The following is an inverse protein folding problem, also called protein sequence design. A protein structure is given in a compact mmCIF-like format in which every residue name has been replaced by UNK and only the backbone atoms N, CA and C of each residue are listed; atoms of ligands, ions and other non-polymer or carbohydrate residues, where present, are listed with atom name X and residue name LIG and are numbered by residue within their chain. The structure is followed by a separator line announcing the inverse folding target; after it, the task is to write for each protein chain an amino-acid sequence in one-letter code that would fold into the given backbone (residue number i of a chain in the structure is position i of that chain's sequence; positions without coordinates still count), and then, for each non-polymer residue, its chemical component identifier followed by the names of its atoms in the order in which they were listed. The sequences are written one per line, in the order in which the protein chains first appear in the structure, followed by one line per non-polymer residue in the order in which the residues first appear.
data_IF_109689389368
#
_entry.id   IF_109689389368
#
_cell.length_a   1.000
_cell.length_b   1.000
_cell.length_c   1.000
_cell.angle_alpha   90.00
_cell.angle_beta   90.00
_cell.angle_gamma   90.00
#
_symmetry.space_group_name_H-M   'P 1'
#
loop_
_entity.id
_entity.type
_entity.pdbx_description
1 polymer ?
#
# COMPACT_ATOMS: atom_id res chain seq x y z
N UNK A 1 9.81 13.93 21.73
CA UNK A 1 9.78 12.67 21.72
C UNK A 1 8.48 12.36 22.11
N UNK A 2 7.75 11.37 21.45
CA UNK A 2 6.33 10.99 22.03
C UNK A 2 7.02 9.61 23.25
N UNK A 3 6.33 9.14 24.36
CA UNK A 3 6.09 8.11 25.22
C UNK A 3 5.82 7.49 24.21
N UNK A 4 6.03 5.83 24.62
CA UNK A 4 5.38 4.90 24.05
C UNK A 4 4.13 5.26 23.36
N UNK A 5 3.21 5.60 25.16
CA UNK A 5 1.71 5.16 25.17
C UNK A 5 0.98 6.07 24.16
N UNK A 6 2.07 7.56 24.20
CA UNK A 6 1.33 8.85 23.45
C UNK A 6 1.38 8.22 21.34
N UNK A 7 2.65 7.75 21.74
CA UNK A 7 2.89 7.22 20.19
C UNK A 7 1.79 6.00 19.49
N UNK A 8 1.51 5.23 20.65
CA UNK A 8 0.29 4.20 20.51
C UNK A 8 -1.41 5.13 20.14
N UNK A 9 -1.19 5.72 20.79
CA UNK A 9 -2.59 6.92 20.93
C UNK A 9 -2.83 7.48 19.47
N UNK A 10 -1.71 8.19 18.84
CA UNK A 10 -1.43 8.63 17.66
C UNK A 10 -1.94 7.68 16.59
N UNK A 11 -1.28 6.70 16.26
CA UNK A 11 -1.55 5.46 15.76
C UNK A 11 -3.03 5.14 15.78
N UNK A 12 -3.38 4.86 16.80
CA UNK A 12 -4.75 4.46 17.14
C UNK A 12 -5.93 5.70 16.90
N UNK A 13 -5.87 6.65 17.09
CA UNK A 13 -6.71 8.10 16.49
C UNK A 13 -6.18 8.36 15.36
N UNK A 14 -4.99 8.16 14.19
CA UNK A 14 -5.22 8.06 13.13
C UNK A 14 -5.72 6.88 11.87
N UNK A 15 -5.91 5.86 12.64
CA UNK A 15 -6.69 4.68 11.61
C UNK A 15 -8.18 4.95 12.32
N UNK A 16 -8.36 5.66 13.47
CA UNK A 16 -9.97 5.89 13.58
C UNK A 16 -10.65 7.00 12.77
N UNK A 17 -10.08 8.42 12.62
CA UNK A 17 -10.42 9.33 11.90
C UNK A 17 -10.26 8.47 10.55
N UNK A 18 -9.02 7.87 9.80
CA UNK A 18 -9.04 7.68 8.39
C UNK A 18 -10.15 6.54 8.33
N UNK A 19 -11.12 5.83 9.42
CA UNK A 19 -12.01 5.10 8.61
C UNK A 19 -13.37 5.30 8.89
N UNK A 20 -13.45 6.94 9.63
CA UNK A 20 -14.68 7.76 9.46
C UNK A 20 -14.27 8.89 8.65
N UNK A 21 -13.53 9.30 8.35
CA UNK A 21 -13.52 9.81 6.87
C UNK A 21 -13.97 9.26 5.61
N UNK A 22 -13.09 8.02 5.34
CA UNK A 22 -13.20 7.15 4.11
C UNK A 22 -13.67 6.17 4.56
N UNK A 23 -15.56 5.78 4.77
CA UNK A 23 -16.25 4.59 4.79
C UNK A 23 -16.58 3.87 4.18
N UNK A 24 -15.17 3.01 3.16
CA UNK A 24 -15.11 1.59 2.43
C UNK A 24 -14.84 0.91 2.81
N UNK A 25 -14.70 -0.04 1.86
CA UNK A 25 -14.03 -1.73 1.58
C UNK A 25 -13.09 -1.28 0.96
N UNK A 26 -11.74 -1.06 1.26
CA UNK A 26 -10.61 -1.19 0.64
C UNK A 26 -10.11 -2.08 -0.05
N UNK A 27 -10.27 -3.23 0.96
CA UNK A 27 -9.42 -4.65 0.41
C UNK A 27 -10.45 -5.09 0.02
N UNK A 28 -10.05 -5.56 -1.50
CA UNK A 28 -10.38 -6.73 -2.20
C UNK A 28 -10.51 -7.87 -1.52
N UNK A 29 -11.85 -8.59 -1.21
CA UNK A 29 -12.05 -9.95 -0.83
C UNK A 29 -12.45 -10.43 -2.03
N UNK A 30 -11.24 -11.67 -1.78
CA UNK A 30 -11.15 -12.68 -2.43
C UNK A 30 -10.97 -12.49 -4.49
N UNK A 31 -10.27 -11.78 -4.31
CA UNK A 31 -9.01 -11.56 -5.77
C UNK A 31 -8.86 -12.82 -6.86
N UNK A 32 -8.72 -13.95 -5.71
CA UNK A 32 -8.10 -15.34 -5.56
C UNK A 32 -6.61 -15.42 -6.57
N UNK A 33 -5.90 -13.84 -6.05
CA UNK A 33 -4.39 -13.54 -6.60
C UNK A 33 -3.68 -14.01 -5.27
N UNK A 34 -2.95 -14.80 -5.12
CA UNK A 34 -1.88 -14.56 -4.04
C UNK A 34 -0.95 -14.23 -4.19
N UNK A 35 -0.21 -13.73 -2.74
CA UNK A 35 0.53 -12.71 -2.52
C UNK A 35 0.63 -11.29 -3.52
N UNK A 36 -0.51 -10.81 -3.73
CA UNK A 36 -0.80 -9.60 -4.05
C UNK A 36 -1.86 -8.75 -3.43
N UNK A 37 -1.25 -7.42 -2.34
CA UNK A 37 -1.86 -7.19 -1.52
C UNK A 37 -2.49 -6.05 -1.11
N UNK A 38 -3.26 -5.03 -0.80
CA UNK A 38 -3.38 -3.61 -0.77
C UNK A 38 -3.17 -3.37 0.62
N UNK A 39 -1.94 -2.57 0.83
CA UNK A 39 -1.73 -2.69 2.63
C UNK A 39 -1.60 -1.03 2.94
N UNK A 40 -2.12 -0.80 3.93
CA UNK A 40 -1.61 0.34 4.40
C UNK A 40 -0.99 0.37 5.93
N UNK A 41 0.41 1.46 5.39
CA UNK A 41 1.36 1.24 6.67
C UNK A 41 1.55 2.66 7.03
N UNK A 42 1.57 2.58 8.12
CA UNK A 42 2.18 3.86 8.81
C UNK A 42 2.56 3.55 9.84
N UNK A 43 4.24 4.54 9.98
CA UNK A 43 5.28 4.61 11.22
C UNK A 43 5.58 5.81 11.46
N UNK A 44 6.95 6.45 12.10
CA UNK A 44 6.82 7.44 13.05
C UNK A 44 6.98 8.62 12.02
N UNK A 45 7.59 8.07 10.52
CA UNK A 45 8.20 8.47 9.53
C UNK A 45 7.63 9.40 8.29
N UNK A 46 6.13 8.27 8.19
CA UNK A 46 5.34 8.31 6.87
C UNK A 46 4.28 7.18 7.13
N UNK A 47 3.43 7.95 6.45
CA UNK A 47 2.11 6.84 6.22
C UNK A 47 2.46 6.27 4.41
N UNK A 48 1.52 5.77 4.11
CA UNK A 48 1.78 5.11 2.64
C UNK A 48 0.12 4.10 2.58
N UNK A 49 -0.06 4.42 1.24
CA UNK A 49 -0.96 3.45 0.47
C UNK A 49 -0.04 2.23 -0.40
N UNK A 50 -0.18 1.09 -0.09
CA UNK A 50 0.65 0.39 -1.78
C UNK A 50 0.03 -0.77 -1.91
N UNK A 51 0.01 -1.01 -3.36
CA UNK A 51 -0.23 -2.48 -3.92
C UNK A 51 1.02 -3.47 -3.87
N UNK A 52 1.08 -4.27 -2.86
CA UNK A 52 2.70 -4.86 -2.88
C UNK A 52 1.91 -6.24 -3.66
N UNK A 53 2.90 -6.36 -4.72
CA UNK A 53 2.98 -7.92 -5.62
C UNK A 53 4.39 -8.44 -5.27
N UNK A 54 4.45 -9.50 -3.96
CA UNK A 54 5.42 -10.29 -3.42
C UNK A 54 4.76 -12.04 -3.96
N UNK A 55 4.72 -12.54 -5.04
CA UNK A 55 4.61 -14.06 -5.67
C UNK A 55 5.99 -14.73 -5.56
N UNK A 56 6.45 -15.72 -4.47
CA UNK A 56 7.47 -16.30 -4.91
C UNK A 56 7.97 -16.34 -6.11
N UNK A 57 7.40 -16.49 -7.26
CA UNK A 57 7.80 -17.18 -8.55
C UNK A 57 7.84 -15.92 -9.34
N UNK A 58 9.07 -15.63 -9.56
CA UNK A 58 9.70 -14.20 -10.72
C UNK A 58 8.64 -13.74 -11.81
N UNK A 59 8.88 -14.93 -12.75
CA UNK A 59 7.91 -14.82 -13.76
C UNK A 59 6.27 -14.34 -13.53
N UNK A 60 5.83 -14.75 -12.48
CA UNK A 60 4.41 -14.55 -11.89
C UNK A 60 4.44 -12.81 -11.56
N UNK A 61 5.73 -12.09 -10.64
CA UNK A 61 5.58 -10.97 -10.04
C UNK A 61 6.25 -10.23 -11.22
N UNK A 62 6.51 -10.43 -12.40
CA UNK A 62 6.62 -9.74 -13.50
C UNK A 62 5.47 -9.20 -13.89
N UNK A 63 5.27 -10.53 -14.80
CA UNK A 63 3.70 -10.18 -15.37
C UNK A 63 2.43 -9.47 -14.48
N UNK A 64 2.50 -9.55 -13.06
CA UNK A 64 1.34 -8.73 -12.19
C UNK A 64 2.05 -7.54 -12.26
N UNK A 65 3.13 -6.93 -11.80
CA UNK A 65 3.96 -5.81 -12.10
C UNK A 65 3.35 -5.39 -13.59
N UNK A 66 4.13 -5.84 -14.63
CA UNK A 66 3.42 -5.30 -16.13
C UNK A 66 1.96 -5.11 -16.25
N UNK A 67 1.03 -5.78 -15.59
CA UNK A 67 -0.38 -5.36 -15.50
C UNK A 67 -1.03 -4.43 -14.89
N UNK A 68 -0.13 -3.89 -13.87
CA UNK A 68 -0.64 -2.89 -13.49
C UNK A 68 0.20 -1.73 -13.58
N UNK A 69 1.37 -1.40 -14.29
CA UNK A 69 1.96 -0.66 -14.80
C UNK A 69 1.40 -0.08 -16.32
N UNK A 70 0.47 -1.61 -17.63
CA UNK A 70 0.09 -0.99 -18.09
C UNK A 70 -1.12 0.09 -17.90
N UNK A 71 -1.49 -0.51 -17.09
CA UNK A 71 -2.52 1.04 -16.72
C UNK A 71 -2.53 2.51 -15.65
N UNK A 72 -1.29 2.89 -15.76
CA UNK A 72 -0.70 3.73 -15.37
C UNK A 72 -1.06 5.32 -16.08
N UNK A 73 -1.74 4.78 -17.13
CA UNK A 73 -2.28 6.21 -18.11
C UNK A 73 -3.50 6.50 -17.32
N UNK A 74 -4.18 5.50 -17.16
CA UNK A 74 -5.94 5.74 -16.71
C UNK A 74 -5.24 5.87 -15.16
N UNK A 75 -4.38 5.69 -14.05
CA UNK A 75 -4.21 5.97 -12.71
C UNK A 75 -3.75 7.56 -12.84
N UNK A 76 -3.14 7.80 -13.26
CA UNK A 76 -2.47 9.33 -13.95
C UNK A 76 -3.22 9.95 -14.16
N UNK A 77 -4.14 9.85 -15.22
CA UNK A 77 -5.18 10.94 -15.63
C UNK A 77 -6.16 11.02 -14.56
N UNK A 78 -6.75 10.07 -13.94
CA UNK A 78 -7.90 10.20 -12.99
C UNK A 78 -7.91 10.50 -11.96
N UNK A 79 -6.87 9.99 -11.01
CA UNK A 79 -6.62 9.82 -9.43
C UNK A 79 -5.48 9.90 -8.72
N UNK A 80 -4.66 9.93 -9.53
CA UNK A 80 -3.27 9.53 -8.96
C UNK A 80 -1.95 10.17 -9.10
N UNK A 81 -1.72 11.57 -9.33
CA UNK A 81 -0.65 12.65 -10.29
C UNK A 81 0.19 12.08 -9.46
N UNK A 82 0.63 11.43 -8.06
CA UNK A 82 1.77 11.46 -7.07
C UNK A 82 2.22 10.06 -6.56
N UNK A 83 1.28 8.98 -7.76
CA UNK A 83 1.59 7.74 -7.97
C UNK A 83 2.93 7.31 -8.34
N UNK A 84 3.63 6.57 -6.98
CA UNK A 84 4.96 6.00 -7.38
C UNK A 84 5.08 4.16 -8.23
N UNK A 85 5.55 3.69 -9.36
CA UNK A 85 5.70 2.67 -9.84
C UNK A 85 6.68 2.30 -9.90
N UNK A 86 7.34 1.37 -8.58
CA UNK A 86 8.51 0.84 -8.01
C UNK A 86 8.67 -0.95 -8.10
N UNK A 87 9.24 -1.21 -9.40
CA UNK A 87 9.60 -2.23 -9.90
C UNK A 87 10.14 -3.09 -8.85
N UNK A 88 11.11 -2.83 -8.34
CA UNK A 88 11.97 -3.33 -6.94
C UNK A 88 11.84 -2.30 -6.53
N UNK A 89 11.41 -2.81 -4.59
CA UNK A 89 10.83 -1.89 -3.79
C UNK A 89 11.39 -2.19 -2.77
N UNK A 90 12.83 -2.22 -2.20
CA UNK A 90 13.33 -2.51 -0.57
C UNK A 90 12.89 -1.87 0.56
N UNK A 91 12.70 -2.68 1.26
CA UNK A 91 12.11 -2.07 2.92
C UNK A 91 13.62 -1.25 3.31
N UNK A 92 13.33 -0.31 4.41
CA UNK A 92 14.64 0.10 4.68
C UNK A 92 15.33 -0.76 5.89
N UNK A 93 14.69 -2.55 6.00
CA UNK A 93 15.56 -3.50 6.78
C UNK A 93 16.46 -4.02 5.77
N UNK A 94 16.21 -3.81 4.43
CA UNK A 94 17.19 -4.51 3.41
C UNK A 94 16.36 -6.16 3.39
N UNK A 95 14.83 -6.15 3.58
CA UNK A 95 13.87 -7.29 2.99
C UNK A 95 13.29 -6.57 1.78
#
# INVERSE_FOLDING_TARGET
MFSKEEALQIKKDFWIAFAEEYPRKWLLYNTKIKDVTFKFYVDNKKAQVLLDIEPKDEEKRKIYYEKVESLKTILLDDSLEDVIFARNFYLETGR
#
